data_IF_581019640814
#
_entry.id   IF_581019640814
#
_cell.length_a   1.000
_cell.length_b   1.000
_cell.length_c   1.000
_cell.angle_alpha   90.00
_cell.angle_beta   90.00
_cell.angle_gamma   90.00
#
_symmetry.space_group_name_H-M   'P 1'
#
loop_
_entity.id
_entity.type
_entity.pdbx_description
1 polymer ?
#
# COMPACT_ATOMS: atom_id res chain seq x y z
N UNK A 1 3.83 17.51 -12.10
CA UNK A 1 2.53 16.89 -11.58
C UNK A 1 1.30 17.28 -11.25
N UNK A 2 0.36 17.20 -12.03
CA UNK A 2 -1.20 18.21 -11.89
C UNK A 2 -1.64 17.18 -10.30
N UNK A 3 -1.86 17.35 -9.43
CA UNK A 3 -2.34 16.74 -8.11
C UNK A 3 -3.64 16.83 -8.60
N UNK A 4 -4.48 16.40 -9.10
CA UNK A 4 -5.78 16.07 -9.40
C UNK A 4 -6.71 17.10 -8.03
N UNK A 5 -7.10 18.49 -8.02
CA UNK A 5 -7.86 18.91 -7.14
C UNK A 5 -8.73 18.10 -6.82
N UNK A 6 -8.74 17.40 -5.21
CA UNK A 6 -10.28 16.31 -5.00
C UNK A 6 -11.27 17.15 -4.47
N UNK A 7 -12.05 17.26 -4.86
CA UNK A 7 -13.11 17.91 -3.59
C UNK A 7 -13.33 17.26 -2.35
N UNK A 8 -12.67 18.48 -1.66
CA UNK A 8 -13.24 18.36 -0.16
C UNK A 8 -13.93 17.64 -0.18
N UNK A 9 -15.39 17.77 -0.45
CA UNK A 9 -16.85 17.41 0.23
C UNK A 9 -16.87 16.25 -0.16
N UNK A 10 -16.02 15.65 -1.66
CA UNK A 10 -16.33 14.02 -1.81
C UNK A 10 -14.98 13.38 -0.42
N UNK A 11 -13.84 13.54 -0.35
CA UNK A 11 -13.25 12.60 0.91
C UNK A 11 -13.96 12.82 1.97
N UNK A 12 -14.46 14.15 2.27
CA UNK A 12 -15.49 14.00 3.44
C UNK A 12 -16.86 13.11 3.47
N UNK A 13 -17.31 12.78 2.52
CA UNK A 13 -18.44 11.91 2.15
C UNK A 13 -17.19 10.26 2.36
N UNK A 14 -16.60 10.31 2.06
CA UNK A 14 -15.66 8.61 1.67
C UNK A 14 -15.32 8.45 3.59
N UNK A 15 -14.95 9.44 3.88
CA UNK A 15 -14.65 9.51 5.45
C UNK A 15 -15.73 9.16 6.18
N UNK A 16 -16.60 9.92 5.76
CA UNK A 16 -18.13 9.62 6.78
C UNK A 16 -18.36 7.55 6.82
N UNK A 17 -18.44 7.64 5.15
CA UNK A 17 -18.75 5.99 4.75
C UNK A 17 -18.01 5.64 5.93
N UNK A 18 -16.66 5.70 5.69
CA UNK A 18 -15.63 4.19 6.48
C UNK A 18 -15.55 4.71 7.65
N UNK A 19 -15.90 5.89 8.18
CA UNK A 19 -16.50 6.00 9.50
C UNK A 19 -17.63 5.07 10.46
N UNK A 20 -18.45 5.02 9.46
CA UNK A 20 -20.06 4.67 9.84
C UNK A 20 -19.38 2.89 9.81
N UNK A 21 -18.79 2.43 8.85
CA UNK A 21 -18.54 1.24 8.86
C UNK A 21 -17.85 0.38 9.52
N UNK A 22 -16.95 1.24 10.37
CA UNK A 22 -15.92 0.95 11.58
C UNK A 22 -16.73 1.16 12.88
N UNK A 23 -17.89 1.77 13.49
CA UNK A 23 -18.30 1.76 14.45
C UNK A 23 -18.89 0.88 15.20
N UNK A 24 -18.93 0.40 16.14
CA UNK A 24 -19.28 -0.40 17.03
C UNK A 24 -20.80 -0.96 17.11
N UNK A 25 -21.45 0.20 17.04
CA UNK A 25 -22.98 -0.14 16.65
C UNK A 25 -23.92 -0.01 15.73
N UNK A 26 -22.72 -0.18 14.83
CA UNK A 26 -23.32 -0.18 13.13
C UNK A 26 -23.13 -1.78 12.73
N UNK A 27 -25.00 -1.91 12.58
CA UNK A 27 -25.46 -3.59 11.81
C UNK A 27 -24.55 -3.87 10.67
N UNK A 28 -24.39 -5.43 10.57
CA UNK A 28 -23.59 -5.91 9.70
C UNK A 28 -23.87 -5.44 8.15
N UNK A 29 -25.17 -5.29 8.16
CA UNK A 29 -25.51 -5.24 7.05
C UNK A 29 -25.28 -3.52 6.16
N UNK A 30 -25.74 -2.80 7.37
CA UNK A 30 -25.10 -1.19 7.04
C UNK A 30 -23.81 -1.01 6.85
N UNK A 31 -23.31 -1.81 7.55
CA UNK A 31 -21.35 -1.28 7.52
C UNK A 31 -20.62 -1.81 6.39
N UNK A 32 -21.66 -2.99 5.52
CA UNK A 32 -21.17 -4.01 4.41
C UNK A 32 -21.79 -2.74 2.84
N UNK A 33 -22.73 -2.25 3.28
CA UNK A 33 -23.24 -1.25 2.42
C UNK A 33 -22.46 0.06 2.84
N UNK A 34 -22.09 0.69 3.72
CA UNK A 34 -21.28 1.95 4.06
C UNK A 34 -20.09 1.49 3.17
N UNK A 35 -19.40 0.56 3.48
CA UNK A 35 -18.05 -0.03 2.12
C UNK A 35 -18.19 0.30 0.86
N UNK A 36 -19.25 -0.80 0.56
CA UNK A 36 -19.80 -0.69 -0.97
C UNK A 36 -19.85 1.23 -1.66
N UNK A 37 -20.62 1.84 -0.58
CA UNK A 37 -20.33 3.42 -1.21
C UNK A 37 -19.40 3.86 -0.93
N UNK A 38 -18.29 3.84 -0.05
CA UNK A 38 -17.05 4.22 0.09
C UNK A 38 -16.10 3.89 -1.02
N UNK A 39 -15.65 1.96 -1.38
CA UNK A 39 -15.33 1.78 -2.50
C UNK A 39 -16.01 2.24 -3.71
N UNK A 40 -17.19 2.27 -3.86
CA UNK A 40 -17.32 3.06 -5.42
C UNK A 40 -17.01 4.59 -5.36
N UNK A 41 -17.30 5.50 -4.28
CA UNK A 41 -16.73 6.89 -4.40
C UNK A 41 -15.28 7.00 -4.88
N UNK A 42 -14.47 5.78 -3.78
CA UNK A 42 -12.79 6.11 -4.33
C UNK A 42 -12.00 5.57 -5.26
N UNK A 43 -13.09 4.48 -6.28
CA UNK A 43 -12.89 4.57 -7.74
C UNK A 43 -13.87 5.07 -8.48
N UNK A 44 -14.54 5.92 -8.30
CA UNK A 44 -14.93 7.03 -9.16
C UNK A 44 -14.50 8.38 -9.37
N UNK A 45 -13.62 8.71 -8.19
CA UNK A 45 -13.05 10.07 -8.20
C UNK A 45 -11.37 9.52 -8.38
N UNK A 46 -10.54 8.31 -8.31
CA UNK A 46 -9.61 7.92 -8.72
C UNK A 46 -8.82 8.22 -6.91
N UNK A 47 -9.38 8.16 -6.29
CA UNK A 47 -9.30 8.86 -4.39
C UNK A 47 -8.66 7.50 -4.24
N UNK A 48 -7.85 7.70 -3.52
CA UNK A 48 -6.91 6.12 -2.67
C UNK A 48 -6.74 6.38 -1.15
N UNK A 49 -6.65 5.24 -0.19
CA UNK A 49 -6.42 5.36 0.42
C UNK A 49 -5.31 6.52 1.34
N UNK A 50 -4.31 6.57 0.26
CA UNK A 50 -3.01 7.46 0.60
C UNK A 50 -4.01 9.04 0.69
N UNK A 51 -4.67 9.26 -0.96
CA UNK A 51 -5.05 10.65 -0.92
C UNK A 51 -5.90 10.79 0.21
N UNK A 52 -6.86 10.24 1.16
CA UNK A 52 -7.46 10.65 2.07
C UNK A 52 -6.71 11.16 3.21
N UNK A 53 -6.00 10.06 3.36
CA UNK A 53 -4.57 10.29 4.30
C UNK A 53 -4.03 11.73 4.78
N UNK A 54 -3.68 11.94 3.33
CA UNK A 54 -2.57 12.83 2.88
C UNK A 54 -3.57 14.49 3.14
N UNK A 55 -4.63 14.16 2.83
CA UNK A 55 -5.72 15.07 3.03
C UNK A 55 -6.49 15.83 4.56
N UNK A 56 -5.64 14.51 5.28
CA UNK A 56 -6.08 14.56 6.43
C UNK A 56 -5.83 15.97 7.04
N UNK A 57 -6.65 16.64 8.63
CA UNK A 57 -6.30 17.40 9.14
C UNK A 57 -5.29 17.18 9.87
N UNK A 58 -4.41 17.83 10.74
CA UNK A 58 -3.30 17.48 11.35
C UNK A 58 -3.45 16.56 12.53
N UNK A 59 -4.76 17.17 13.54
CA UNK A 59 -5.91 16.80 14.24
C UNK A 59 -6.25 15.53 14.32
N UNK A 60 -6.61 15.19 12.66
CA UNK A 60 -7.08 13.42 11.96
C UNK A 60 -5.86 12.54 12.00
N UNK A 61 -4.73 13.03 11.43
CA UNK A 61 -3.78 12.12 11.57
C UNK A 61 -2.79 11.83 12.74
N UNK A 62 -3.13 12.85 14.05
CA UNK A 62 -2.79 12.23 15.06
C UNK A 62 -3.79 11.12 16.03
N UNK A 63 -4.84 11.42 15.47
CA UNK A 63 -5.85 9.93 16.13
C UNK A 63 -5.29 8.85 15.59
N UNK A 64 -5.22 9.05 14.05
CA UNK A 64 -4.39 7.68 14.12
C UNK A 64 -2.86 7.83 13.83
N UNK A 65 -2.13 8.22 14.42
CA UNK A 65 -1.23 7.95 14.76
C UNK A 65 -1.15 7.57 16.51
N UNK A 66 0.30 6.43 16.57
CA UNK A 66 0.08 5.73 17.58
C UNK A 66 1.42 5.46 18.00
N UNK A 67 1.46 4.75 19.18
CA UNK A 67 2.87 4.59 19.88
C UNK A 67 2.98 3.17 20.31
N UNK A 68 3.45 1.60 20.23
CA UNK A 68 3.31 1.02 21.04
C UNK A 68 4.60 0.87 21.66
N UNK A 69 4.43 0.15 22.68
CA UNK A 69 6.10 -0.04 23.51
C UNK A 69 6.39 -1.46 24.01
N UNK A 70 7.61 -2.45 23.60
CA UNK A 70 7.60 -3.90 24.20
C UNK A 70 8.84 -3.22 24.92
N UNK A 71 8.75 -4.19 26.65
CA UNK A 71 9.35 -3.55 27.66
C UNK A 71 10.51 -4.85 27.83
N UNK A 72 11.22 -4.71 27.73
CA UNK A 72 12.50 -6.30 28.16
C UNK A 72 12.59 -6.46 29.43
N UNK A 73 12.59 -7.25 30.07
CA UNK A 73 12.86 -6.82 31.78
C UNK A 73 13.33 -8.54 32.38
N UNK A 74 14.47 -8.68 33.05
CA UNK A 74 15.57 -9.23 33.61
C UNK A 74 14.50 -10.63 34.72
N UNK A 75 13.98 -11.88 34.03
CA UNK A 75 13.14 -12.94 35.10
C UNK A 75 14.02 -13.23 36.36
N UNK A 76 15.61 -12.87 35.91
CA UNK A 76 16.24 -13.50 37.45
C UNK A 76 16.48 -12.69 38.34
N UNK A 77 16.39 -13.06 39.55
CA UNK A 77 16.33 -12.63 40.60
C UNK A 77 17.66 -12.49 41.49
N UNK A 78 18.62 -12.06 41.83
CA UNK A 78 18.22 -9.95 42.24
C UNK A 78 18.02 -9.91 40.43
N UNK A 79 17.77 -8.73 40.55
CA UNK A 79 17.03 -7.74 38.53
C UNK A 79 18.20 -7.60 38.45
N UNK A 80 19.15 -8.22 36.88
CA UNK A 80 19.80 -8.28 36.80
C UNK A 80 19.92 -6.82 35.26
N UNK A 81 21.42 -6.42 35.10
CA UNK A 81 21.21 -5.12 34.15
C UNK A 81 20.69 -6.16 32.75
N UNK A 82 19.67 -5.26 31.78
CA UNK A 82 19.32 -5.62 30.46
C UNK A 82 20.55 -5.48 29.71
N UNK A 83 21.22 -5.89 28.71
CA UNK A 83 22.00 -5.69 27.83
C UNK A 83 21.39 -5.26 26.26
N UNK A 84 21.62 -4.06 25.55
CA UNK A 84 21.10 -4.39 24.29
C UNK A 84 22.13 -4.67 23.31
N UNK A 85 21.49 -5.95 22.89
CA UNK A 85 22.56 -6.84 22.23
C UNK A 85 22.59 -6.18 20.95
N UNK A 86 23.43 -6.21 20.18
CA UNK A 86 22.95 -5.53 18.37
C UNK A 86 22.17 -6.29 17.93
N UNK A 87 21.64 -7.84 17.63
CA UNK A 87 21.32 -8.12 16.95
C UNK A 87 19.08 -7.82 17.05
N UNK A 88 19.13 -7.08 18.45
CA UNK A 88 18.26 -6.51 18.61
C UNK A 88 17.60 -5.16 17.73
N UNK A 89 18.90 -5.03 17.72
CA UNK A 89 18.77 -3.94 16.96
C UNK A 89 17.99 -4.48 14.98
N UNK A 90 18.99 -5.20 14.37
CA UNK A 90 18.87 -5.85 13.77
C UNK A 90 17.39 -5.83 13.04
N UNK A 91 16.89 -7.00 14.46
CA UNK A 91 15.53 -7.37 14.61
C UNK A 91 14.92 -5.83 14.47
N UNK A 92 14.66 -4.84 15.65
CA UNK A 92 13.97 -3.97 15.39
C UNK A 92 13.60 -3.22 13.91
N UNK A 93 15.01 -3.16 12.92
CA UNK A 93 14.43 -2.47 11.36
C UNK A 93 13.96 -3.39 11.05
N UNK A 94 14.14 -4.88 11.07
CA UNK A 94 13.34 -5.80 10.20
C UNK A 94 11.72 -5.41 10.47
N UNK A 95 11.23 -5.28 11.81
CA UNK A 95 10.09 -4.98 12.05
C UNK A 95 9.58 -3.87 11.68
N UNK A 96 10.33 -2.54 11.48
CA UNK A 96 10.18 -1.31 11.09
C UNK A 96 9.86 -1.63 9.40
N UNK A 97 10.67 -2.47 8.69
CA UNK A 97 10.51 -2.80 7.12
C UNK A 97 9.16 -3.81 6.99
N UNK A 98 8.83 -4.50 7.78
CA UNK A 98 7.31 -5.21 8.02
C UNK A 98 6.61 -4.51 7.89
N UNK A 99 6.20 -3.54 8.78
CA UNK A 99 4.91 -2.44 9.33
C UNK A 99 5.52 -1.13 8.85
N UNK A 100 6.27 -1.19 8.37
CA UNK A 100 6.44 0.29 7.87
C UNK A 100 6.31 1.23 8.63
N UNK A 101 6.69 1.41 10.17
CA UNK A 101 6.92 1.76 11.11
C UNK A 101 8.33 2.14 11.18
N UNK A 102 8.65 3.49 12.60
CA UNK A 102 9.82 3.77 12.74
C UNK A 102 9.91 2.98 14.23
N UNK A 103 11.02 3.26 15.11
CA UNK A 103 11.34 2.86 16.25
C UNK A 103 12.77 3.84 17.69
N UNK A 104 12.48 3.52 18.28
CA UNK A 104 13.06 3.96 19.02
C UNK A 104 13.40 3.00 20.72
N UNK A 105 14.65 2.91 21.16
CA UNK A 105 14.96 2.61 22.33
C UNK A 105 15.18 3.52 23.47
N UNK A 106 14.45 2.98 24.64
CA UNK A 106 14.99 3.38 25.98
C UNK A 106 15.28 2.87 26.94
N UNK A 107 16.70 3.23 27.72
CA UNK A 107 17.50 2.04 29.05
C UNK A 107 16.76 2.84 29.97
N UNK A 108 16.30 1.93 30.92
CA UNK A 108 16.33 2.51 31.83
C UNK A 108 17.32 1.59 33.08
N UNK A 109 17.55 2.13 33.97
CA UNK A 109 19.06 1.70 34.78
C UNK A 109 18.62 1.58 36.33
N UNK A 110 17.68 2.35 36.56
CA UNK A 110 17.13 2.27 38.11
C UNK A 110 17.07 1.35 38.58
N UNK A 111 16.36 0.92 39.73
CA UNK A 111 15.16 0.13 40.46
C UNK A 111 15.10 -0.92 39.74
N UNK A 112 14.47 -1.08 38.98
CA UNK A 112 14.32 -1.98 37.94
C UNK A 112 14.85 -2.15 36.66
N UNK A 113 15.80 -2.70 36.27
CA UNK A 113 16.64 -2.66 34.66
C UNK A 113 15.70 -2.70 33.82
N UNK A 114 15.44 -1.90 32.72
CA UNK A 114 14.67 -2.83 31.54
C UNK A 114 15.21 -2.10 30.13
N UNK A 115 14.68 -2.38 29.43
CA UNK A 115 15.08 -1.71 27.91
C UNK A 115 13.14 -1.40 27.31
N UNK A 116 12.82 0.05 26.89
CA UNK A 116 11.61 -0.20 25.95
C UNK A 116 11.78 -0.11 25.01
N UNK A 117 11.38 -0.63 23.76
CA UNK A 117 11.05 -0.24 22.27
C UNK A 117 10.17 -0.04 22.57
N UNK A 118 10.39 1.83 21.60
CA UNK A 118 9.07 2.10 21.09
C UNK A 118 9.19 2.00 19.58
N UNK A 119 7.90 1.43 19.03
CA UNK A 119 7.26 1.69 17.73
C UNK A 119 6.55 2.87 17.62
N UNK A 120 6.83 3.75 16.71
CA UNK A 120 5.86 4.76 16.53
C UNK A 120 5.23 5.14 15.04
N UNK A 121 4.30 5.72 14.09
CA UNK A 121 4.24 5.83 13.13
C UNK A 121 2.48 5.60 13.37
N UNK A 122 1.87 4.93 11.94
CA UNK A 122 0.21 4.59 12.27
C UNK A 122 0.23 3.75 13.36
N UNK A 123 -1.12 3.97 13.99
CA UNK A 123 -1.37 3.23 14.97
C UNK A 123 -1.80 1.19 14.93
N UNK A 124 -2.32 1.10 13.87
CA UNK A 124 -2.61 -0.10 13.64
C UNK A 124 -1.20 -0.97 13.15
N UNK A 125 0.25 -0.27 12.38
CA UNK A 125 1.38 -1.16 12.15
C UNK A 125 1.83 -0.94 13.56
N UNK A 126 1.79 -0.09 14.54
CA UNK A 126 2.80 0.11 15.92
C UNK A 126 2.39 -1.20 16.81
N UNK A 127 1.29 -1.55 17.01
CA UNK A 127 0.56 -2.61 17.29
C UNK A 127 1.44 -4.19 16.64
N UNK A 128 1.12 -4.41 15.56
CA UNK A 128 1.33 -5.12 14.28
C UNK A 128 3.02 -5.55 14.93
N UNK A 129 4.09 -4.78 14.76
CA UNK A 129 5.28 -4.54 15.05
C UNK A 129 5.70 -4.76 16.73
N UNK A 130 5.21 -4.30 17.00
CA UNK A 130 5.40 -4.69 18.71
C UNK A 130 5.12 -5.72 19.49
N UNK A 131 3.95 -6.44 18.64
CA UNK A 131 3.52 -8.22 19.10
C UNK A 131 4.64 -8.88 18.10
N UNK A 132 4.31 -8.60 16.91
CA UNK A 132 5.55 -9.34 15.97
C UNK A 132 7.17 -9.35 16.77
N UNK A 133 7.64 -7.62 16.90
CA UNK A 133 8.70 -7.68 18.17
C UNK A 133 9.05 -8.76 19.49
N UNK A 134 8.04 -8.91 20.10
CA UNK A 134 7.81 -9.47 21.25
C UNK A 134 7.75 -11.13 20.87
N UNK A 135 7.69 -11.66 19.72
CA UNK A 135 7.10 -13.18 19.79
C UNK A 135 8.52 -13.70 19.26
N UNK A 136 8.72 -12.62 17.83
CA UNK A 136 10.32 -12.54 17.80
C UNK A 136 11.52 -13.02 18.58
N UNK A 137 11.38 -11.81 19.27
CA UNK A 137 12.44 -12.02 20.29
C UNK A 137 12.35 -12.79 21.08
N UNK A 138 11.69 -13.53 21.88
CA UNK A 138 11.24 -14.51 22.61
C UNK A 138 11.36 -15.78 21.83
N UNK A 139 11.43 -16.12 20.96
CA UNK A 139 11.56 -17.04 19.88
C UNK A 139 13.07 -17.24 19.71
N UNK A 140 13.57 -16.04 19.34
CA UNK A 140 15.18 -16.51 18.91
C UNK A 140 16.27 -16.64 20.22
N UNK A 141 15.29 -15.90 21.20
CA UNK A 141 15.98 -16.60 22.89
C UNK A 141 15.81 -18.05 23.03
N UNK A 142 14.63 -18.32 22.65
CA UNK A 142 14.31 -19.51 22.88
C UNK A 142 15.05 -20.26 22.02
N UNK A 143 15.12 -20.56 20.47
CA UNK A 143 15.97 -21.07 19.62
C UNK A 143 17.53 -21.41 19.86
N UNK A 144 17.99 -20.18 20.24
CA UNK A 144 19.65 -19.61 20.54
C UNK A 144 19.81 -20.57 21.65
N UNK A 145 19.10 -20.85 22.81
CA UNK A 145 19.85 -21.70 23.83
C UNK A 145 19.60 -23.31 23.41
N UNK A 146 19.40 -23.69 22.26
CA UNK A 146 19.43 -24.96 21.87
C UNK A 146 20.54 -25.92 21.87
N UNK A 147 20.99 -27.08 22.44
CA UNK A 147 22.09 -27.76 22.00
C UNK A 147 22.65 -27.39 20.88
N UNK A 148 22.11 -27.82 19.80
CA UNK A 148 22.60 -27.59 18.43
C UNK A 148 23.25 -26.27 18.42
N UNK A 149 23.11 -25.74 18.59
CA UNK A 149 23.38 -23.86 18.33
C UNK A 149 24.97 -23.73 19.36
N UNK A 150 25.39 -24.79 20.42
CA UNK A 150 26.62 -24.70 21.03
C UNK A 150 25.91 -23.93 22.55
N UNK A 151 26.96 -23.85 23.20
CA UNK A 151 27.01 -23.26 24.82
C UNK A 151 27.87 -22.26 24.30
N UNK A 152 28.32 -21.55 23.75
CA UNK A 152 29.54 -19.98 23.85
C UNK A 152 28.30 -19.00 23.77
N UNK A 153 28.55 -18.02 24.55
CA UNK A 153 28.10 -16.71 24.37
C UNK A 153 28.20 -16.02 22.40
N UNK A 154 29.06 -16.59 22.41
CA UNK A 154 29.31 -15.77 20.93
C UNK A 154 28.65 -16.69 20.06
N UNK A 155 29.22 -18.20 20.12
CA UNK A 155 28.14 -18.67 19.20
C UNK A 155 26.76 -18.79 18.81
N UNK A 156 25.97 -18.22 20.32
CA UNK A 156 24.51 -17.65 20.54
C UNK A 156 24.18 -16.33 19.68
N UNK A 157 25.30 -15.32 20.01
CA UNK A 157 25.25 -14.11 19.39
C UNK A 157 24.93 -14.57 17.80
N UNK A 158 26.19 -15.12 17.25
CA UNK A 158 26.06 -15.39 16.05
C UNK A 158 24.82 -15.79 15.22
N UNK A 159 23.98 -16.81 15.92
CA UNK A 159 23.10 -17.82 15.63
C UNK A 159 21.53 -15.98 15.92
N UNK A 160 21.51 -15.48 16.85
CA UNK A 160 20.59 -14.35 17.36
C UNK A 160 21.31 -13.52 16.14
N UNK A 161 22.09 -12.99 15.97
CA UNK A 161 22.25 -11.83 14.25
C UNK A 161 21.92 -12.69 12.72
N UNK A 162 22.10 -13.73 13.21
CA UNK A 162 21.61 -14.82 11.63
C UNK A 162 20.16 -14.93 11.29
N UNK A 163 19.45 -14.98 12.66
CA UNK A 163 17.94 -14.85 12.46
C UNK A 163 17.75 -13.23 12.30
N UNK A 164 18.02 -12.34 12.82
CA UNK A 164 17.79 -10.68 12.64
C UNK A 164 17.72 -10.36 11.84
N UNK A 165 18.73 -10.89 10.68
CA UNK A 165 19.35 -10.14 9.73
C UNK A 165 18.61 -11.44 8.22
N UNK A 166 18.21 -12.51 8.87
CA UNK A 166 17.42 -13.56 7.79
C UNK A 166 15.97 -12.23 7.80
N UNK A 167 15.20 -12.44 8.39
CA UNK A 167 14.54 -11.06 8.83
C UNK A 167 13.92 -10.06 8.10
N UNK A 168 15.08 -9.49 8.30
CA UNK A 168 15.68 -8.25 7.36
C UNK A 168 16.16 -8.30 6.03
N UNK A 169 16.21 -9.33 5.70
CA UNK A 169 16.35 -9.24 3.86
C UNK A 169 14.94 -9.87 3.53
N UNK A 170 14.50 -10.97 4.37
CA UNK A 170 12.78 -10.89 3.87
C UNK A 170 11.57 -9.97 3.99
N UNK A 171 11.85 -9.30 4.61
CA UNK A 171 11.15 -7.93 4.96
C UNK A 171 11.56 -6.67 3.76
N UNK A 172 12.88 -6.94 3.51
CA UNK A 172 13.49 -6.12 2.07
C UNK A 172 12.84 -6.70 0.76
N UNK A 173 12.88 -8.10 0.55
CA UNK A 173 12.19 -9.07 -0.34
C UNK A 173 10.80 -9.03 -0.72
N UNK A 174 10.01 -9.06 0.38
CA UNK A 174 8.78 -8.29 0.58
C UNK A 174 8.25 -7.15 0.15
N UNK A 175 8.86 -5.89 0.89
CA UNK A 175 9.42 -5.03 0.27
C UNK A 175 9.01 -3.98 -1.39
N UNK A 176 10.41 -5.40 -1.92
CA UNK A 176 10.39 -5.11 -3.26
C UNK A 176 9.61 -5.75 -3.85
N UNK A 177 9.01 -7.15 -3.54
CA UNK A 177 7.95 -7.74 -4.42
C UNK A 177 6.81 -6.76 -4.53
N UNK A 178 6.06 -6.29 -3.23
CA UNK A 178 5.25 -5.22 -3.24
C UNK A 178 5.22 -4.17 -4.40
N UNK A 179 6.36 -3.79 -4.43
CA UNK A 179 6.29 -2.65 -5.68
C UNK A 179 6.61 -3.51 -6.75
N UNK A 180 6.84 -3.98 -7.12
CA UNK A 180 7.09 -4.98 -8.33
C UNK A 180 5.29 -5.48 -8.66
N UNK A 181 4.37 -5.81 -8.12
CA UNK A 181 3.31 -6.16 -7.73
C UNK A 181 2.59 -4.77 -8.20
N UNK A 182 2.92 -3.84 -7.59
CA UNK A 182 2.33 -2.60 -8.01
C UNK A 182 2.11 -1.92 -9.46
N UNK A 183 3.69 -2.22 -9.71
CA UNK A 183 4.16 -1.53 -10.90
C UNK A 183 3.77 -2.69 -12.35
N UNK A 184 3.39 -3.90 -11.74
CA UNK A 184 2.25 -4.48 -13.01
C UNK A 184 1.10 -4.60 -12.22
N UNK A 185 0.75 -4.04 -11.66
CA UNK A 185 -0.90 -4.09 -11.42
C UNK A 185 -1.04 -2.59 -12.51
N UNK A 186 -0.28 -1.52 -12.39
CA UNK A 186 -0.45 0.03 -13.21
C UNK A 186 -0.13 -0.13 -14.49
N UNK A 187 0.65 -1.11 -14.72
CA UNK A 187 1.16 -1.26 -16.24
C UNK A 187 0.39 -2.30 -16.67
N UNK A 188 -1.03 -3.14 -16.35
CA UNK A 188 -1.86 -3.94 -16.43
C UNK A 188 -3.03 -3.37 -16.79
N UNK A 189 -3.10 -1.84 -15.97
CA UNK A 189 -4.07 -0.53 -16.12
C UNK A 189 -3.68 0.03 -17.47
N UNK A 190 -2.40 0.70 -17.63
CA UNK A 190 -1.90 1.53 -18.86
C UNK A 190 -2.32 0.77 -20.16
N UNK A 191 -1.62 -0.66 -20.00
CA UNK A 191 -1.89 -1.31 -21.15
C UNK A 191 -3.28 -1.49 -21.64
N UNK A 192 -3.99 -2.09 -20.93
CA UNK A 192 -5.66 -2.07 -21.12
C UNK A 192 -6.09 -0.98 -21.92
N UNK A 193 -6.18 0.34 -20.98
CA UNK A 193 -6.27 1.38 -21.52
C UNK A 193 -6.07 1.73 -23.01
N UNK A 194 -4.70 1.35 -23.27
CA UNK A 194 -3.81 1.81 -24.42
C UNK A 194 -4.78 0.49 -25.66
N UNK A 195 -4.99 -0.71 -25.10
CA UNK A 195 -5.76 -1.18 -26.02
C UNK A 195 -7.13 -1.22 -26.52
N UNK A 196 -7.99 -0.28 -25.14
CA UNK A 196 -9.29 0.09 -25.80
C UNK A 196 -9.33 0.93 -26.56
N UNK A 197 -8.17 2.54 -26.32
CA UNK A 197 -7.99 3.68 -27.31
C UNK A 197 -7.58 3.14 -28.50
N UNK A 198 -6.54 1.96 -28.68
CA UNK A 198 -6.42 1.73 -30.32
C UNK A 198 -7.76 1.07 -30.84
N UNK A 199 -8.55 0.58 -30.10
CA UNK A 199 -9.87 0.11 -30.94
C UNK A 199 -10.79 1.09 -31.10
N UNK A 200 -10.74 1.53 -30.51
CA UNK A 200 -11.50 2.99 -30.52
C UNK A 200 -11.05 3.52 -31.87
N UNK A 201 -10.01 3.88 -32.10
CA UNK A 201 -8.93 4.31 -33.08
C UNK A 201 -8.90 3.47 -34.20
N UNK A 202 -8.85 2.26 -34.34
CA UNK A 202 -8.89 1.36 -35.21
C UNK A 202 -10.85 1.18 -35.88
N UNK A 203 -11.76 1.37 -34.85
CA UNK A 203 -13.09 1.57 -34.91
C UNK A 203 -13.54 2.95 -35.83
N UNK A 204 -12.63 3.94 -35.80
CA UNK A 204 -12.86 5.56 -36.34
C UNK A 204 -12.14 5.40 -37.60
N UNK A 205 -10.99 5.07 -38.17
CA UNK A 205 -10.12 4.47 -39.23
C UNK A 205 -11.02 4.00 -40.39
N UNK A 206 -12.06 2.50 -39.63
CA UNK A 206 -12.84 1.65 -40.22
C UNK A 206 -13.96 2.55 -40.79
N UNK A 207 -14.59 3.46 -39.74
CA UNK A 207 -15.59 4.29 -40.36
C UNK A 207 -15.32 5.30 -41.54
N UNK A 208 -14.17 5.59 -41.72
CA UNK A 208 -13.32 6.43 -42.73
C UNK A 208 -13.25 5.78 -44.14
N UNK A 209 -12.76 4.77 -44.28
CA UNK A 209 -12.47 4.03 -44.96
C UNK A 209 -13.68 2.77 -45.30
N UNK A 210 -15.13 3.71 -45.32
CA UNK A 210 -16.21 3.33 -45.45
C UNK A 210 -16.51 3.06 -47.36
N UNK A 211 -16.48 2.71 -48.06
CA UNK A 211 -16.91 2.11 -49.61
C UNK A 211 -17.14 3.20 -50.07
N UNK A 212 -16.41 4.25 -50.73
CA UNK A 212 -16.19 5.43 -51.52
C UNK A 212 -17.39 4.80 -52.62
N UNK A 213 -18.68 5.32 -52.56
CA UNK A 213 -19.77 4.82 -53.71
C UNK A 213 -19.71 5.38 -55.07
N UNK A 214 -19.41 4.45 -55.35
CA UNK A 214 -18.96 4.61 -57.17
C UNK A 214 -20.08 5.44 -57.96
N UNK A 215 -20.18 6.68 -57.75
CA UNK A 215 -21.11 7.38 -58.15
C UNK A 215 -20.95 8.64 -58.49
N UNK A 216 -20.15 9.06 -59.28
CA UNK A 216 -20.23 9.65 -60.43
C UNK A 216 -19.41 10.28 -61.39
N UNK A 217 -18.87 9.98 -62.35
CA UNK A 217 -18.00 10.68 -63.46
C UNK A 217 -18.33 11.88 -63.70
N UNK A 218 -17.51 12.85 -62.93
CA UNK A 218 -17.53 14.37 -63.01
C UNK A 218 -16.12 14.15 -64.15
N UNK A 219 -16.28 14.30 -65.40
CA UNK A 219 -15.44 15.04 -66.58
C UNK A 219 -14.55 16.04 -66.17
N UNK A 220 -13.73 16.65 -65.24
CA UNK A 220 -13.24 17.83 -65.39
C UNK A 220 -12.36 17.55 -66.61
N UNK A 221 -12.50 18.59 -67.91
CA UNK A 221 -11.13 18.61 -68.66
C UNK A 221 -10.12 19.55 -67.90
N UNK A 222 -9.09 19.03 -67.96
CA UNK A 222 -7.97 19.81 -67.77
C UNK A 222 -6.95 20.37 -68.94
N UNK A 223 -7.06 21.46 -69.42
CA UNK A 223 -6.54 21.97 -70.51
C UNK A 223 -5.32 22.58 -69.31
N UNK A 224 -4.24 21.83 -70.01
CA UNK A 224 -2.47 22.53 -69.68
C UNK A 224 -2.58 23.96 -69.35
N UNK A 225 -1.25 24.69 -68.71
CA UNK A 225 -0.27 24.63 -69.51
C UNK A 225 1.16 25.02 -67.95
N UNK A 226 1.87 23.82 -68.65
CA UNK A 226 3.41 24.06 -68.96
C UNK A 226 3.90 24.98 -67.62
N UNK A 227 4.57 24.46 -66.39
CA UNK A 227 6.01 25.56 -66.01
C UNK A 227 6.62 24.48 -65.22
N UNK A 228 7.66 24.35 -65.35
CA UNK A 228 8.89 23.66 -65.00
C UNK A 228 9.42 23.84 -63.90
N UNK A 229 9.51 23.19 -62.40
CA UNK A 229 10.53 23.34 -61.55
C UNK A 229 10.82 22.19 -61.00
N UNK A 230 12.41 21.84 -60.53
CA UNK A 230 13.06 21.14 -60.44
C UNK A 230 13.14 20.17 -59.16
N UNK A 231 13.33 18.69 -59.44
CA UNK A 231 13.37 17.66 -58.23
C UNK A 231 14.18 18.41 -56.85
N UNK A 232 13.56 18.53 -55.48
CA UNK A 232 14.75 18.12 -54.79
C UNK A 232 14.33 16.93 -54.16
N UNK A 233 15.38 16.31 -53.18
CA UNK A 233 15.13 14.85 -52.83
C UNK A 233 14.90 14.45 -51.47
N UNK A 234 13.95 13.78 -51.84
CA UNK A 234 13.49 13.06 -50.56
C UNK A 234 14.27 13.42 -48.82
N UNK A 235 13.63 13.85 -47.76
CA UNK A 235 13.88 13.52 -46.93
C UNK A 235 12.83 12.49 -46.06
N UNK A 236 13.63 11.16 -46.00
CA UNK A 236 12.88 9.93 -45.52
C UNK A 236 13.34 10.23 -43.93
N UNK A 237 12.13 10.57 -43.24
CA UNK A 237 12.47 10.74 -41.53
C UNK A 237 12.30 8.90 -41.24
N UNK A 238 13.68 8.50 -40.93
CA UNK A 238 13.53 7.42 -40.10
C UNK A 238 13.30 7.68 -39.22
N UNK A 239 12.60 6.72 -38.40
CA UNK A 239 11.82 6.46 -37.20
C UNK A 239 12.77 5.37 -36.25
N UNK A 240 13.57 5.94 -35.86
CA UNK A 240 14.37 5.36 -34.96
C UNK A 240 13.83 4.42 -33.81
N UNK A 241 13.63 3.11 -33.73
CA UNK A 241 13.56 2.18 -32.56
C UNK A 241 14.19 2.54 -31.75
N UNK A 242 13.85 3.41 -30.52
CA UNK A 242 14.94 3.34 -29.38
C UNK A 242 14.85 1.98 -28.23
N UNK A 243 15.67 1.05 -28.87
CA UNK A 243 15.79 0.18 -28.38
C UNK A 243 16.01 0.35 -26.56
N UNK A 244 15.53 0.08 -25.76
CA UNK A 244 16.10 0.63 -24.43
C UNK A 244 16.75 -0.33 -23.44
N UNK A 245 18.04 -0.51 -23.99
CA UNK A 245 18.94 -1.96 -23.34
C UNK A 245 19.73 -0.80 -22.26
N UNK A 246 19.19 -0.68 -21.13
CA UNK A 246 20.07 -0.22 -20.11
C UNK A 246 20.31 -1.47 -19.55
N UNK A 247 21.80 -2.40 -20.17
CA UNK A 247 22.64 -2.74 -19.25
C UNK A 247 23.88 -2.04 -18.87
N UNK A 248 23.23 -1.62 -17.63
CA UNK A 248 24.28 -1.06 -16.39
C UNK A 248 24.86 -2.02 -15.45
N UNK A 249 25.80 -3.11 -15.92
CA UNK A 249 26.47 -3.88 -15.23
C UNK A 249 28.03 -2.65 -14.30
N UNK A 250 28.26 -2.87 -13.66
CA UNK A 250 29.37 -1.79 -12.90
C UNK A 250 29.68 -0.99 -12.33
N UNK A 251 29.77 -1.38 -11.13
CA UNK A 251 31.19 -0.73 -10.15
C UNK A 251 30.49 0.16 -9.05
N UNK A 252 30.60 -0.19 -7.77
CA UNK A 252 30.58 0.54 -6.14
C UNK A 252 31.43 1.99 -6.02
N UNK A 253 30.66 2.72 -5.37
CA UNK A 253 31.53 4.20 -4.45
C UNK A 253 30.22 4.93 -4.19
N UNK A 254 29.49 5.19 -3.52
CA UNK A 254 29.99 5.85 -2.12
C UNK A 254 29.16 7.79 -2.76
N UNK A 255 28.74 8.02 -2.16
CA UNK A 255 27.87 9.77 -1.37
C UNK A 255 27.91 10.84 -2.51
N UNK A 256 26.43 10.92 -2.31
CA UNK A 256 26.49 12.05 -2.58
C UNK A 256 24.82 12.55 -1.45
N UNK A 257 24.91 13.15 -0.61
CA UNK A 257 24.27 14.26 0.24
C UNK A 257 24.58 15.39 -0.72
N UNK A 258 22.62 15.92 -0.46
CA UNK A 258 22.06 17.72 0.34
C UNK A 258 22.38 18.33 -1.35
N UNK A 259 21.43 18.43 -2.40
CA UNK A 259 20.96 19.87 -2.72
C UNK A 259 20.06 20.19 -3.18
N UNK A 260 18.84 20.35 -2.91
CA UNK A 260 18.19 21.35 -3.47
C UNK A 260 17.43 22.46 -3.07
N UNK A 261 17.87 23.11 -3.49
CA UNK A 261 17.74 25.08 -3.21
C UNK A 261 16.82 25.25 -4.10
N UNK A 262 15.78 25.98 -3.61
CA UNK A 262 15.15 27.04 -4.23
C UNK A 262 14.99 27.08 -5.56
N UNK A 263 13.67 27.29 -5.98
CA UNK A 263 13.25 27.91 -7.43
C UNK A 263 12.02 28.64 -7.34
N UNK A 264 12.35 29.94 -7.11
CA UNK A 264 11.18 31.36 -6.57
C UNK A 264 11.28 31.34 -8.35
N UNK A 265 9.57 32.09 -9.04
CA UNK A 265 9.17 32.46 -9.76
C UNK A 265 8.89 32.35 -11.01
N UNK A 266 7.45 32.07 -11.30
CA UNK A 266 6.60 32.36 -12.92
C UNK A 266 5.22 32.99 -12.38
N UNK A 267 5.03 34.28 -12.99
CA UNK A 267 4.42 35.21 -12.48
C UNK A 267 2.89 34.92 -13.26
N UNK A 268 1.44 35.34 -12.65
CA UNK A 268 0.50 35.56 -13.28
C UNK A 268 0.05 35.17 -14.77
N UNK A 269 -0.91 33.83 -14.45
CA UNK A 269 -2.26 33.97 -15.59
C UNK A 269 -3.31 33.06 -14.93
N UNK A 270 -4.04 34.37 -14.44
CA UNK A 270 -5.51 34.19 -14.92
C UNK A 270 -6.35 33.85 -15.32
N UNK A 271 -7.15 32.49 -15.88
CA UNK A 271 -8.07 32.43 -16.47
C UNK A 271 -9.63 32.70 -15.95
N UNK A 272 -10.25 33.49 -16.32
CA UNK A 272 -11.40 33.68 -16.26
C UNK A 272 -12.07 32.57 -17.05
N UNK A 273 -13.02 31.94 -16.25
CA UNK A 273 -14.02 30.99 -16.78
C UNK A 273 -15.14 31.22 -16.12
N UNK A 274 -16.33 31.51 -16.46
CA UNK A 274 -17.48 31.94 -15.87
C UNK A 274 -18.45 30.73 -16.37
N UNK A 275 -18.50 29.76 -15.75
CA UNK A 275 -19.76 29.05 -16.23
C UNK A 275 -20.40 28.42 -14.98
N UNK A 276 -21.48 29.78 -14.85
CA UNK A 276 -23.08 29.74 -14.31
C UNK A 276 -23.75 28.18 -15.17
N UNK A 277 -23.54 27.15 -15.09
CA UNK A 277 -24.48 26.10 -15.23
C UNK A 277 -24.73 25.52 -14.02
N UNK A 278 -26.80 25.67 -14.48
CA UNK A 278 -27.53 24.79 -13.31
C UNK A 278 -27.14 24.02 -12.85
N UNK A 279 -27.45 23.85 -10.97
CA UNK A 279 -27.56 22.69 -10.25
C UNK A 279 -29.16 22.88 -9.59
N UNK A 280 -29.97 22.22 -11.06
CA UNK A 280 -31.18 22.48 -10.62
C UNK A 280 -32.03 21.37 -10.91
N UNK A 281 -31.63 20.25 -11.21
CA UNK A 281 -32.01 19.12 -11.71
C UNK A 281 -31.80 17.86 -11.53
N UNK A 282 -31.61 17.56 -10.01
CA UNK A 282 -31.23 16.18 -9.91
C UNK A 282 -32.18 16.09 -8.31
N UNK A 283 -32.87 15.27 -8.45
CA UNK A 283 -33.86 14.48 -7.51
C UNK A 283 -34.71 15.11 -6.14
N UNK A 284 -36.22 15.19 -7.05
CA UNK A 284 -37.34 15.03 -6.37
C UNK A 284 -37.67 13.54 -5.86
N UNK A 285 -37.20 13.17 -4.56
CA UNK A 285 -37.34 11.98 -4.33
C UNK A 285 -37.67 11.73 -2.47
N UNK A 286 -39.36 12.66 -3.00
CA UNK A 286 -39.96 12.32 -1.60
C UNK A 286 -41.05 12.48 -2.30
N UNK A 287 -41.75 11.47 -2.91
CA UNK A 287 -43.17 11.49 -3.46
C UNK A 287 -43.32 10.15 -3.83
N UNK A 288 -43.19 9.13 -2.54
CA UNK A 288 -43.73 7.96 -2.20
C UNK A 288 -44.33 7.46 -0.44
N UNK A 289 -45.34 7.90 -0.38
CA UNK A 289 -46.20 7.99 0.76
C UNK A 289 -46.82 6.92 1.14
N UNK A 290 -47.03 5.30 1.13
CA UNK A 290 -48.01 4.25 1.19
C UNK A 290 -49.01 4.98 2.22
N UNK A 291 -50.04 5.51 1.73
CA UNK A 291 -51.37 5.40 2.76
C UNK A 291 -51.59 4.35 3.16
N UNK A 292 -51.56 4.22 4.99
CA UNK A 292 -52.18 3.13 5.58
C UNK A 292 -54.03 2.92 5.75
N UNK A 293 -54.32 2.37 4.89
CA UNK A 293 -55.74 2.48 4.75
C UNK A 293 -55.67 0.90 6.16
N UNK A 294 -56.17 1.42 6.92
CA UNK A 294 -57.10 -0.01 8.13
C UNK A 294 -58.52 -0.02 7.98
N UNK A 295 -58.57 -1.95 7.74
CA UNK A 295 -59.85 -2.66 7.86
C UNK A 295 -59.60 -3.68 8.24
N UNK A 296 -60.41 -4.01 9.69
CA UNK A 296 -60.41 -5.14 10.32
C UNK A 296 -61.43 -5.36 9.37
N UNK A 297 -61.37 -7.31 8.95
CA UNK A 297 -62.34 -8.30 9.34
C UNK A 297 -62.43 -9.67 8.28
N UNK A 298 -62.88 -10.75 9.30
CA UNK A 298 -62.24 -11.97 9.37
C UNK A 298 -62.54 -13.03 8.14
N UNK A 299 -61.76 -14.15 8.16
CA UNK A 299 -61.49 -15.05 7.14
C UNK A 299 -62.92 -15.62 6.69
N UNK A 300 -63.10 -16.28 5.88
CA UNK A 300 -62.38 -17.63 5.81
C UNK A 300 -62.12 -18.27 4.49
N UNK A 301 -61.03 -19.43 4.29
CA UNK A 301 -60.96 -20.64 3.86
C UNK A 301 -60.39 -21.08 3.05
N UNK A 302 -59.71 -22.05 2.03
CA UNK A 302 -59.65 -22.94 1.13
C UNK A 302 -58.74 -22.13 -0.10
N UNK A 303 -57.67 -22.87 -0.56
CA UNK A 303 -56.59 -24.48 -0.79
C UNK A 303 -56.19 -24.26 -1.78
N UNK A 304 -54.93 -25.08 -1.62
CA UNK A 304 -53.73 -25.53 -3.03
C UNK A 304 -52.94 -24.91 -3.41
N UNK A 305 -51.72 -24.75 -3.64
CA UNK A 305 -51.02 -26.05 -3.85
C UNK A 305 -49.64 -26.07 -2.78
N UNK A 306 -49.12 -27.11 -2.89
CA UNK A 306 -48.35 -27.70 -2.62
C UNK A 306 -46.31 -26.85 -3.26
N UNK A 307 -45.31 -27.20 -2.86
CA UNK A 307 -44.28 -26.49 -3.54
C UNK A 307 -43.25 -27.94 -4.06
N UNK A 308 -42.18 -26.82 -5.10
CA UNK A 308 -40.93 -27.53 -4.52
C UNK A 308 -39.71 -26.31 -4.25
N UNK A 309 -38.66 -26.87 -3.81
CA UNK A 309 -37.85 -26.13 -3.54
C UNK A 309 -36.69 -26.23 -4.83
N UNK A 310 -36.08 -25.12 -4.84
CA UNK A 310 -34.95 -24.45 -5.71
C UNK A 310 -34.08 -23.51 -4.43
N UNK A 311 -33.74 -23.73 -3.90
CA UNK A 311 -32.59 -22.80 -3.20
C UNK A 311 -30.98 -22.56 -4.64
N UNK A 312 -32.02 -21.25 -5.56
CA UNK A 312 -30.52 -20.89 -6.22
C UNK A 312 -29.49 -20.51 -5.27
N UNK A 313 -28.43 -21.45 -4.70
CA UNK A 313 -27.06 -20.85 -4.46
C UNK A 313 -26.33 -20.19 -5.39
N UNK A 314 -26.48 -18.47 -5.16
CA UNK A 314 -25.45 -18.13 -6.07
C UNK A 314 -23.93 -17.84 -5.69
N UNK A 315 -23.46 -18.54 -6.77
CA UNK A 315 -21.89 -18.64 -6.58
C UNK A 315 -21.50 -17.17 -5.86
N UNK A 316 -20.67 -17.75 -4.72
CA UNK A 316 -19.30 -17.36 -4.51
C UNK A 316 -18.53 -17.21 -5.69
N UNK A 317 -18.37 -15.68 -5.75
CA UNK A 317 -17.51 -15.38 -6.71
C UNK A 317 -15.98 -16.01 -5.92
N UNK A 318 -15.43 -16.88 -6.28
CA UNK A 318 -14.08 -16.80 -6.24
C UNK A 318 -13.34 -15.59 -7.04
N UNK A 319 -12.67 -14.45 -6.36
CA UNK A 319 -11.79 -13.63 -6.44
C UNK A 319 -10.60 -14.50 -6.72
N UNK A 320 -10.06 -14.73 -7.65
CA UNK A 320 -8.58 -15.20 -8.29
C UNK A 320 -8.00 -14.48 -6.70
N UNK A 321 -7.73 -15.36 -5.84
CA UNK A 321 -6.33 -14.85 -4.91
C UNK A 321 -5.15 -15.09 -5.73
N UNK A 322 -4.84 -13.80 -6.48
CA UNK A 322 -3.38 -13.92 -6.64
C UNK A 322 -2.79 -13.05 -6.74
N UNK A 323 -3.62 -11.61 -5.91
CA UNK A 323 -2.76 -10.65 -5.89
C UNK A 323 -3.21 -9.48 -4.64
N UNK A 324 -2.59 -9.76 -3.09
CA UNK A 324 -2.46 -9.94 -2.39
C UNK A 324 -2.66 -8.08 -2.18
N UNK A 325 -1.71 -7.47 -3.11
CA UNK A 325 -1.34 -6.13 -2.77
C UNK A 325 -2.34 -5.77 -2.77
N UNK A 326 -2.69 -4.56 -1.79
CA UNK A 326 -3.77 -3.71 -1.80
C UNK A 326 -3.84 -2.54 -2.89
N UNK A 327 -2.33 -2.20 -2.94
CA UNK A 327 -2.25 -1.00 -4.00
C UNK A 327 -2.10 -1.22 -5.38
N UNK A 328 -2.96 -0.20 -6.04
CA UNK A 328 -3.09 -0.59 -7.75
C UNK A 328 -1.92 0.42 -8.43
N UNK A 329 -1.21 0.92 -7.81
CA UNK A 329 0.21 2.06 -8.56
C UNK A 329 1.07 2.02 -7.12
N UNK A 330 2.33 1.90 -8.09
CA UNK A 330 3.48 2.47 -7.09
C UNK A 330 3.38 4.01 -6.75
N UNK A 331 2.85 4.79 -7.05
CA UNK A 331 2.58 6.24 -6.82
C UNK A 331 2.43 5.61 -5.27
N UNK A 332 0.96 5.27 -5.18
CA UNK A 332 0.23 4.76 -3.95
C UNK A 332 1.00 4.36 -2.76
N UNK A 333 1.79 3.34 -3.18
CA UNK A 333 2.57 2.71 -2.20
C UNK A 333 3.79 3.89 -1.41
N UNK A 334 4.32 4.23 -2.70
CA UNK A 334 5.53 5.58 -2.14
C UNK A 334 4.48 6.33 -1.35
N UNK A 335 3.72 7.16 -1.79
CA UNK A 335 3.10 7.93 -0.79
C UNK A 335 2.17 7.50 0.35
N UNK A 336 1.71 6.49 0.47
CA UNK A 336 1.80 5.60 2.26
C UNK A 336 2.80 5.56 2.65
N UNK A 337 3.74 5.15 2.28
CA UNK A 337 5.42 4.83 3.00
C UNK A 337 5.82 6.36 3.48
N UNK A 338 5.73 7.24 2.89
CA UNK A 338 6.58 8.72 3.16
C UNK A 338 5.16 9.67 4.06
N UNK A 339 3.64 9.45 4.23
CA UNK A 339 2.64 9.57 4.88
C UNK A 339 2.84 9.13 6.56
N UNK A 340 3.27 7.71 6.43
CA UNK A 340 2.91 6.51 7.56
C UNK A 340 4.34 7.32 8.70
N UNK A 341 5.64 7.92 7.53
CA UNK A 341 6.77 8.05 8.34
C UNK A 341 6.76 9.80 8.75
N UNK A 342 5.82 10.55 7.80
CA UNK A 342 5.58 11.84 8.29
C UNK A 342 4.45 11.76 9.53
N UNK A 343 3.44 11.34 9.63
CA UNK A 343 2.93 10.94 11.13
C UNK A 343 3.35 10.33 11.75
N UNK A 344 4.39 9.96 12.20
CA UNK A 344 5.70 9.17 13.34
C UNK A 344 6.37 10.56 13.56
N UNK A 345 7.05 11.07 12.98
CA UNK A 345 7.58 12.15 12.82
C UNK A 345 7.20 13.77 13.59
N UNK A 346 5.95 13.69 13.53
CA UNK A 346 4.92 14.39 13.44
C UNK A 346 4.55 14.10 15.43
N UNK A 347 3.93 13.01 15.31
CA UNK A 347 3.92 12.35 16.65
C UNK A 347 4.83 12.87 17.66
N UNK A 348 6.26 12.37 17.21
CA UNK A 348 7.00 12.75 18.15
C UNK A 348 7.52 14.19 18.65
N UNK A 349 7.03 15.06 17.65
CA UNK A 349 7.52 16.38 17.73
C UNK A 349 6.44 17.29 18.51
N UNK A 350 4.56 16.42 18.66
CA UNK A 350 3.86 16.72 19.53
C UNK A 350 4.05 16.40 21.18
N UNK A 351 4.87 15.15 20.96
CA UNK A 351 5.57 14.78 22.50
C UNK A 351 6.61 14.85 23.21
N UNK A 352 7.24 16.09 22.34
CA UNK A 352 8.63 16.74 22.57
C UNK A 352 9.63 15.41 22.89
N UNK A 353 9.72 14.59 22.26
CA UNK A 353 10.54 13.40 21.75
C UNK A 353 11.88 14.02 21.41
N UNK A 354 13.19 14.20 21.69
CA UNK A 354 14.59 14.18 21.40
C UNK A 354 15.26 12.52 21.09
N UNK A 355 15.20 12.51 19.83
CA UNK A 355 15.90 11.33 19.72
C UNK A 355 17.53 11.28 19.30
N UNK A 356 18.08 10.54 20.07
CA UNK A 356 19.54 10.95 19.61
C UNK A 356 20.33 9.30 18.83
N UNK A 357 21.14 9.99 17.86
CA UNK A 357 21.93 8.70 17.48
C UNK A 357 22.67 8.01 17.79
N UNK A 358 22.58 6.89 17.76
CA UNK A 358 23.20 5.48 18.72
C UNK A 358 24.77 5.79 18.40
N UNK A 359 25.82 5.03 18.99
CA UNK A 359 26.89 4.65 18.55
C UNK A 359 26.86 3.80 17.78
N UNK A 360 27.55 4.19 16.30
CA UNK A 360 27.49 3.12 15.48
C UNK A 360 28.69 1.76 16.06
N UNK A 361 28.30 1.01 15.71
CA UNK A 361 28.61 -0.51 16.39
C UNK A 361 29.70 -1.46 15.71
N UNK A 362 30.26 -1.95 16.18
CA UNK A 362 31.06 -3.05 15.31
C UNK A 362 30.27 -3.50 14.90
N UNK A 363 30.71 -4.57 13.39
CA UNK A 363 30.33 -5.71 12.66
C UNK A 363 30.46 -6.73 13.69
N UNK A 364 29.43 -7.90 13.43
CA UNK A 364 29.22 -9.12 14.22
C UNK A 364 30.93 -9.87 13.15
N UNK A 365 31.52 -9.97 14.40
CA UNK A 365 33.54 -10.66 13.56
C UNK A 365 32.83 -11.94 14.11
N UNK A 366 33.53 -12.67 12.61
CA UNK A 366 32.83 -14.72 12.46
C UNK A 366 34.73 -14.72 13.23
N UNK A 367 34.77 -15.86 14.22
CA UNK A 367 36.09 -15.59 14.29
C UNK A 367 36.18 -17.38 13.66
N UNK A 368 35.42 -17.98 13.53
CA UNK A 368 35.27 -19.56 12.99
C UNK A 368 34.61 -19.63 12.04
N UNK A 369 34.86 -20.73 11.18
CA UNK A 369 33.79 -21.31 10.38
C UNK A 369 32.97 -21.79 10.71
N UNK A 370 32.88 -22.52 11.89
CA UNK A 370 31.80 -22.74 12.55
C UNK A 370 30.30 -21.39 13.05
N UNK A 371 31.49 -20.58 13.71
CA UNK A 371 30.17 -19.24 13.56
C UNK A 371 29.69 -18.68 12.26
N UNK A 372 30.51 -18.97 11.35
CA UNK A 372 29.46 -18.46 9.90
C UNK A 372 28.50 -19.64 9.94
N UNK A 373 28.75 -20.79 10.08
CA UNK A 373 27.83 -21.59 10.27
C UNK A 373 26.35 -21.93 10.67
N UNK A 374 26.58 -21.74 12.00
CA UNK A 374 25.48 -21.27 12.87
C UNK A 374 25.11 -20.04 12.41
N UNK A 375 25.08 -18.78 12.09
CA UNK A 375 24.80 -17.56 11.89
C UNK A 375 23.97 -17.94 10.41
N UNK A 376 24.75 -18.92 9.33
CA UNK A 376 23.29 -19.10 7.96
C UNK A 376 22.40 -20.15 8.54
N UNK A 377 22.96 -20.84 9.54
CA UNK A 377 21.51 -21.39 10.12
C UNK A 377 20.63 -20.70 10.30
N UNK A 378 20.93 -19.30 11.44
CA UNK A 378 19.72 -18.78 12.04
C UNK A 378 19.20 -17.69 10.90
N UNK A 379 19.95 -17.53 9.83
CA UNK A 379 19.46 -17.12 8.42
C UNK A 379 18.72 -18.51 8.38
N UNK A 380 18.62 -19.22 7.69
CA UNK A 380 17.37 -20.18 7.13
C UNK A 380 16.25 -20.68 8.26
N UNK A 381 16.52 -20.30 9.64
CA UNK A 381 15.44 -20.38 10.64
C UNK A 381 14.92 -19.32 10.50
N UNK A 382 14.79 -18.41 10.26
CA UNK A 382 14.31 -17.30 9.94
C UNK A 382 12.94 -16.97 9.52
N UNK A 383 13.15 -18.09 8.06
CA UNK A 383 12.53 -18.42 7.32
C UNK A 383 11.35 -19.12 7.85
N UNK A 384 11.23 -19.76 9.02
CA UNK A 384 10.11 -20.40 9.59
C UNK A 384 9.19 -19.72 10.60
N UNK A 385 10.20 -18.07 10.91
CA UNK A 385 9.05 -17.22 11.66
C UNK A 385 7.84 -16.29 10.82
N UNK A 386 6.70 -16.99 11.24
CA UNK A 386 5.74 -16.25 10.48
C UNK A 386 5.27 -14.75 11.66
N UNK A 387 5.68 -13.74 10.59
CA UNK A 387 6.12 -12.15 11.32
C UNK A 387 4.51 -11.58 11.14
N UNK A 388 3.60 -11.96 10.11
CA UNK A 388 2.35 -11.36 9.53
C UNK A 388 1.00 -12.48 10.26
N UNK A 389 1.65 -13.33 10.85
CA UNK A 389 0.93 -14.14 11.30
C UNK A 389 -0.33 -15.04 10.09
N UNK A 390 0.33 -14.90 8.95
CA UNK A 390 -0.40 -15.26 7.64
C UNK A 390 -0.97 -16.67 7.83
N UNK A 391 -0.07 -17.37 8.29
CA UNK A 391 -0.46 -19.13 8.07
C UNK A 391 -1.60 -20.11 9.09
N UNK A 392 -1.98 -18.69 9.94
CA UNK A 392 -3.09 -19.01 11.30
C UNK A 392 -4.59 -19.15 10.47
N UNK A 393 -4.67 -18.67 9.21
CA UNK A 393 -5.73 -18.22 8.70
C UNK A 393 -6.22 -19.01 7.70
N UNK A 394 -5.18 -20.20 7.07
CA UNK A 394 -5.35 -21.70 6.56
C UNK A 394 -5.77 -22.57 7.43
N UNK A 395 -5.46 -22.68 8.82
CA UNK A 395 -6.23 -23.78 9.60
C UNK A 395 -7.56 -23.49 10.12
N UNK A 396 -8.32 -22.38 10.20
CA UNK A 396 -9.75 -21.97 10.95
C UNK A 396 -10.58 -22.51 9.84
N UNK A 397 -10.11 -23.08 8.67
CA UNK A 397 -11.17 -23.39 7.42
C UNK A 397 -11.64 -25.43 7.64
N UNK A 398 -10.98 -25.90 8.20
CA UNK A 398 -11.06 -27.15 8.22
C UNK A 398 -11.99 -27.61 9.10
N UNK A 399 -12.39 -26.88 10.32
CA UNK A 399 -13.21 -27.40 11.20
C UNK A 399 -14.51 -27.35 10.91
#
# INVERSE_FOLDING_TARGET
MFVPHIDSAVIGRIKKALTLASHAQTGEDEARAALRMASKLLERHNVTQADIMSQETESEQLKRAGTSVVSIKSTVAPTTTVKIESWTNDLSHAMNTFFDCQCYNTRFNGTRPKIDWSFYGLAEQTVAAAHAFEMTYNLILAWSLKPDIGKSVHARNCYRTGVANGLYDMAKKEKKADKERAKKKENAFIKARQEEEAAEDKSRQERLNGPVTASDEVKIKTEEPTAEVKPEPDRRVKIEEVDDDDDFGGQRAFDQADDMDTFQGFADIEPDFNDEDNADDLLDLDAEKPTLKRSNSAGPSLGSMAPPASIVRFAEQKIKEEDDSPWTSVGQLVAFRETSIAIGDEYLKKQDIKLRKGRKREALEFKDSEARRIYRQGKKDAEKIDVRQKRLKDVEMDD
#
